data_IF_364236701994
#
_entry.id   IF_364236701994
#
_cell.length_a   1.000
_cell.length_b   1.000
_cell.length_c   1.000
_cell.angle_alpha   90.00
_cell.angle_beta   90.00
_cell.angle_gamma   90.00
#
_symmetry.space_group_name_H-M   'P 1'
#
loop_
_entity.id
_entity.type
_entity.pdbx_description
1 polymer ?
#
# COMPACT_ATOMS: atom_id res chain seq x y z
N UNK A 1 -36.91 29.27 15.07
CA UNK A 1 -36.15 29.58 13.55
C UNK A 1 -35.26 28.45 14.05
N UNK A 2 -35.36 27.40 15.01
CA UNK A 2 -33.91 27.10 15.15
C UNK A 2 -34.22 25.16 14.74
N UNK A 3 -35.70 24.80 15.11
CA UNK A 3 -35.75 22.93 14.76
C UNK A 3 -36.07 22.69 13.62
N UNK A 4 -35.78 23.79 12.66
CA UNK A 4 -35.63 23.17 11.05
C UNK A 4 -34.53 23.10 10.67
N UNK A 5 -33.63 23.28 11.18
CA UNK A 5 -31.83 22.55 11.01
C UNK A 5 -31.88 21.65 11.17
N UNK A 6 -33.09 21.06 11.94
CA UNK A 6 -32.42 19.21 12.20
C UNK A 6 -33.36 18.88 10.77
N UNK A 7 -32.90 19.18 9.92
CA UNK A 7 -33.09 18.20 8.89
C UNK A 7 -32.13 16.91 8.72
N UNK A 8 -32.57 16.08 9.36
CA UNK A 8 -32.43 14.44 9.78
C UNK A 8 -31.48 14.10 8.12
N UNK A 9 -30.60 14.43 8.52
CA UNK A 9 -29.63 13.54 6.92
C UNK A 9 -30.47 11.56 7.34
N UNK A 10 -31.10 11.51 6.30
CA UNK A 10 -31.57 10.19 6.31
C UNK A 10 -30.08 9.12 6.36
N UNK A 11 -30.29 8.54 7.26
CA UNK A 11 -29.51 7.47 7.99
C UNK A 11 -29.22 6.75 7.03
N UNK A 12 -28.77 6.27 6.57
CA UNK A 12 -28.75 5.01 5.34
C UNK A 12 -28.73 3.80 5.78
N UNK A 13 -30.29 3.61 5.30
CA UNK A 13 -30.25 2.28 5.86
C UNK A 13 -29.92 1.23 5.85
N UNK A 14 -29.53 0.53 6.55
CA UNK A 14 -28.47 -0.64 7.27
C UNK A 14 -27.86 -1.53 5.62
N UNK A 15 -29.06 -1.57 4.76
CA UNK A 15 -28.77 -1.82 3.53
C UNK A 15 -27.96 -1.51 2.16
N UNK A 16 -28.57 -0.09 2.18
CA UNK A 16 -28.12 0.87 1.19
C UNK A 16 -26.81 0.92 1.63
N UNK A 17 -26.08 0.87 2.41
CA UNK A 17 -24.74 1.00 3.24
C UNK A 17 -23.96 -0.01 3.20
N UNK A 18 -24.52 -1.23 3.14
CA UNK A 18 -23.81 -2.70 3.02
C UNK A 18 -23.83 -2.80 1.52
N UNK A 19 -24.38 -2.11 0.52
CA UNK A 19 -24.23 -2.59 -0.49
C UNK A 19 -22.94 -1.17 -0.94
N UNK A 20 -23.02 -0.06 -0.46
CA UNK A 20 -21.68 0.57 -0.88
C UNK A 20 -20.61 0.36 -0.11
N UNK A 21 -20.40 -0.53 0.70
CA UNK A 21 -19.74 -0.80 1.42
C UNK A 21 -18.41 -2.47 0.59
N UNK A 22 -19.58 -2.96 -0.13
CA UNK A 22 -19.59 -4.48 -0.76
C UNK A 22 -18.56 -3.43 -2.40
N UNK A 23 -19.26 -2.43 -2.54
CA UNK A 23 -18.41 -2.01 -3.65
C UNK A 23 -17.39 -1.28 -3.22
N UNK A 24 -16.94 -0.74 -2.47
CA UNK A 24 -15.84 -0.05 -1.61
C UNK A 24 -14.75 -0.82 -1.50
N UNK A 25 -15.44 -2.13 -0.47
CA UNK A 25 -14.11 -2.89 -0.20
C UNK A 25 -13.67 -4.17 -1.87
N UNK A 26 -14.85 -4.01 -2.96
CA UNK A 26 -14.24 -4.74 -4.12
C UNK A 26 -13.30 -3.78 -4.87
N UNK A 27 -13.48 -2.27 -4.87
CA UNK A 27 -12.44 -1.14 -5.45
C UNK A 27 -11.11 -1.08 -4.25
N UNK A 28 -11.38 -0.97 -3.29
CA UNK A 28 -9.98 -0.84 -2.76
C UNK A 28 -9.30 -2.06 -2.71
N UNK A 29 -9.76 -3.27 -2.91
CA UNK A 29 -8.67 -4.85 -3.72
C UNK A 29 -7.85 -4.64 -4.81
N UNK A 30 -9.12 -4.21 -5.65
CA UNK A 30 -8.25 -3.81 -6.61
C UNK A 30 -7.33 -2.64 -7.31
N UNK A 31 -7.40 -1.70 -6.22
CA UNK A 31 -6.33 -0.61 -6.35
C UNK A 31 -4.96 -0.88 -5.28
N UNK A 32 -5.28 -1.76 -4.76
CA UNK A 32 -4.26 -2.37 -3.63
C UNK A 32 -3.62 -2.97 -4.65
N UNK A 33 -4.55 -4.30 -5.29
CA UNK A 33 -3.39 -4.92 -6.24
C UNK A 33 -2.80 -4.71 -7.68
N UNK A 34 -3.82 -3.29 -8.22
CA UNK A 34 -2.77 -2.82 -9.44
C UNK A 34 -1.48 -2.02 -8.84
N UNK A 35 -1.73 -1.49 -7.60
CA UNK A 35 -0.24 -0.84 -6.80
C UNK A 35 0.47 -1.93 -6.32
N UNK A 36 0.07 -2.33 -5.84
CA UNK A 36 1.29 -3.71 -5.11
C UNK A 36 1.87 -4.65 -6.62
N UNK A 37 1.19 -4.72 -8.08
CA UNK A 37 1.93 -5.34 -8.70
C UNK A 37 2.97 -4.34 -9.65
N UNK A 38 2.36 -3.05 -9.88
CA UNK A 38 3.43 -2.18 -10.27
C UNK A 38 4.31 -2.35 -9.42
N UNK A 39 4.18 -1.87 -8.50
CA UNK A 39 5.42 -2.10 -7.41
C UNK A 39 6.51 -3.56 -7.43
N UNK A 40 5.93 -4.37 -7.87
CA UNK A 40 6.53 -5.73 -7.41
C UNK A 40 7.36 -5.54 -9.17
N UNK A 41 6.61 -5.22 -9.98
CA UNK A 41 7.27 -5.25 -11.76
C UNK A 41 7.99 -4.03 -11.54
N UNK A 42 7.94 -3.00 -11.34
CA UNK A 42 9.37 -2.02 -11.12
C UNK A 42 10.97 -2.73 -10.46
N UNK A 43 10.25 -3.06 -9.09
CA UNK A 43 10.88 -3.50 -8.05
C UNK A 43 11.86 -5.00 -8.70
N UNK A 44 11.12 -5.73 -9.34
CA UNK A 44 11.59 -6.89 -10.32
C UNK A 44 12.96 -6.15 -11.34
N UNK A 45 12.49 -4.83 -11.77
CA UNK A 45 13.38 -4.42 -12.99
C UNK A 45 14.50 -3.60 -12.27
N UNK A 46 14.16 -3.04 -11.67
CA UNK A 46 15.25 -2.48 -10.45
C UNK A 46 16.65 -3.17 -9.87
N UNK A 47 15.68 -4.66 -9.38
CA UNK A 47 17.00 -5.50 -9.24
C UNK A 47 17.52 -6.11 -10.14
N UNK A 48 17.12 -6.81 -11.26
CA UNK A 48 16.99 -7.38 -12.27
C UNK A 48 18.68 -6.49 -13.02
N UNK A 49 18.19 -5.31 -13.02
CA UNK A 49 19.12 -3.85 -13.70
C UNK A 49 20.51 -4.49 -12.61
N UNK A 50 20.19 -4.15 -11.65
CA UNK A 50 21.56 -4.30 -10.72
C UNK A 50 22.51 -5.07 -11.15
N UNK A 51 21.63 -6.78 -11.02
CA UNK A 51 22.50 -8.08 -11.57
C UNK A 51 23.60 -7.94 -12.13
N UNK A 52 22.90 -7.06 -13.84
CA UNK A 52 23.84 -7.25 -15.19
C UNK A 52 24.68 -6.09 -15.27
N UNK A 53 24.84 -5.00 -14.21
CA UNK A 53 25.42 -4.02 -14.03
C UNK A 53 26.88 -3.96 -12.98
N UNK A 54 28.27 -3.85 -14.37
CA UNK A 54 29.47 -3.64 -13.02
C UNK A 54 29.47 -2.60 -12.13
N UNK A 55 28.63 -1.63 -12.38
CA UNK A 55 28.81 0.18 -11.53
C UNK A 55 28.90 0.00 -10.09
N UNK A 56 29.86 0.97 -9.15
CA UNK A 56 29.55 0.78 -7.77
C UNK A 56 27.96 0.59 -6.83
N UNK A 57 28.05 -0.10 -6.38
CA UNK A 57 27.20 -0.30 -5.64
C UNK A 57 26.53 0.39 -4.56
N UNK A 58 25.40 1.24 -4.46
CA UNK A 58 25.06 2.12 -3.60
C UNK A 58 24.04 1.36 -2.68
N UNK A 59 24.86 1.48 -1.23
CA UNK A 59 23.98 0.92 -0.21
C UNK A 59 22.66 1.61 0.07
N UNK A 60 22.24 2.71 -0.18
CA UNK A 60 21.55 3.82 0.23
C UNK A 60 20.04 2.75 -0.63
N UNK A 61 20.46 2.53 -2.12
CA UNK A 61 19.59 2.32 -2.52
C UNK A 61 19.54 0.64 -2.60
N UNK A 62 20.43 0.08 -2.24
CA UNK A 62 19.85 -1.32 -1.41
C UNK A 62 19.48 -1.39 -0.60
N UNK A 63 19.56 -0.74 1.02
CA UNK A 63 18.50 -0.80 2.20
C UNK A 63 16.74 -0.08 1.26
N UNK A 64 16.93 0.57 0.52
CA UNK A 64 15.68 1.06 -0.24
C UNK A 64 15.00 0.15 -0.69
N UNK A 65 15.75 -1.02 -1.56
CA UNK A 65 15.49 -2.20 -2.12
C UNK A 65 14.91 -3.38 -1.00
N UNK A 66 15.84 -3.45 0.12
CA UNK A 66 15.56 -4.49 1.31
C UNK A 66 14.12 -4.34 1.44
N UNK A 67 13.90 -2.88 2.06
CA UNK A 67 12.58 -2.34 2.67
C UNK A 67 11.44 -2.61 2.09
N UNK A 68 11.70 -2.20 0.47
CA UNK A 68 10.50 -2.37 -0.40
C UNK A 68 10.03 -3.85 -0.80
N UNK A 69 11.11 -5.15 -0.41
CA UNK A 69 11.11 -6.59 -0.92
C UNK A 69 9.93 -6.78 0.66
N UNK A 70 10.42 -6.48 1.62
CA UNK A 70 9.76 -6.35 3.28
C UNK A 70 8.04 -5.66 2.84
N UNK A 71 8.09 -4.33 2.16
CA UNK A 71 6.69 -4.00 2.20
C UNK A 71 5.94 -4.85 0.67
N UNK A 72 6.65 -5.34 -0.11
CA UNK A 72 6.03 -6.20 -1.20
C UNK A 72 5.12 -7.61 -0.09
N UNK A 73 6.10 -7.87 0.22
CA UNK A 73 5.59 -9.38 1.22
C UNK A 73 4.20 -8.96 2.14
N UNK A 74 4.33 -7.70 2.85
CA UNK A 74 3.09 -6.94 3.86
C UNK A 74 2.33 -6.92 3.01
N UNK A 75 2.22 -6.20 1.89
CA UNK A 75 1.18 -6.10 0.66
C UNK A 75 0.37 -7.28 0.48
N UNK A 76 1.41 -8.54 0.10
CA UNK A 76 0.65 -9.63 -0.64
C UNK A 76 0.37 -10.27 0.62
N UNK A 77 0.61 -10.02 2.23
CA UNK A 77 -0.10 -10.52 3.22
C UNK A 77 -1.26 -9.94 3.77
N UNK A 78 -1.45 -8.90 3.19
CA UNK A 78 -2.58 -7.37 3.53
C UNK A 78 -3.99 -8.28 2.33
N UNK A 79 -2.97 -8.31 1.22
CA UNK A 79 -4.73 -8.72 0.33
C UNK A 79 -4.88 -10.22 0.10
N UNK A 80 -4.20 -11.26 0.82
CA UNK A 80 -4.27 -12.51 1.27
C UNK A 80 -5.47 -11.84 2.61
N UNK A 81 -5.31 -11.34 3.53
CA UNK A 81 -6.08 -11.25 5.01
C UNK A 81 -6.99 -10.51 4.51
N UNK A 82 -7.59 -9.72 3.52
CA UNK A 82 -8.27 -9.43 3.16
C UNK A 82 -9.63 -10.18 2.43
N UNK A 83 -9.24 -11.32 2.29
CA UNK A 83 -10.07 -12.66 1.82
C UNK A 83 -10.83 -13.25 3.15
N UNK A 84 -9.81 -13.57 4.13
CA UNK A 84 -10.59 -13.91 5.40
C UNK A 84 -11.48 -12.88 6.12
N UNK A 85 -11.38 -11.20 5.76
CA UNK A 85 -12.52 -10.46 6.00
C UNK A 85 -13.75 -10.67 5.49
N UNK A 86 -13.46 -10.83 3.82
CA UNK A 86 -14.95 -10.81 2.99
C UNK A 86 -15.49 -12.00 3.15
N UNK A 87 -14.48 -13.47 3.83
CA UNK A 87 -15.41 -14.76 4.52
C UNK A 87 -15.94 -14.44 5.49
N UNK A 88 -15.92 -13.55 6.36
CA UNK A 88 -16.39 -13.38 7.74
C UNK A 88 -17.67 -12.84 7.63
N UNK A 89 -16.79 -11.49 7.00
CA UNK A 89 -18.48 -10.57 6.44
C UNK A 89 -19.71 -11.40 6.07
N UNK A 90 -19.65 -11.99 5.00
CA UNK A 90 -20.23 -13.10 4.22
C UNK A 90 -21.21 -13.90 5.31
N UNK A 91 -20.52 -14.59 6.48
CA UNK A 91 -20.90 -15.43 6.70
C UNK A 91 -22.07 -14.59 8.02
N UNK A 92 -21.60 -13.32 8.32
CA UNK A 92 -22.77 -12.18 8.79
C UNK A 92 -23.98 -11.88 8.48
N UNK A 93 -24.11 -12.58 6.86
CA UNK A 93 -25.42 -11.92 6.24
C UNK A 93 -25.91 -13.55 5.70
N UNK A 94 -25.80 -14.35 6.51
CA UNK A 94 -25.72 -15.57 6.18
C UNK A 94 -27.64 -16.14 7.15
N UNK A 95 -28.57 -16.27 6.72
CA UNK A 95 -30.13 -16.65 7.87
C UNK A 95 -29.68 -17.33 8.83
N UNK A 96 -29.12 -17.81 9.10
CA UNK A 96 -28.70 -18.94 9.89
C UNK A 96 -27.80 -18.32 11.67
N UNK A 97 -28.02 -18.02 12.32
CA UNK A 97 -27.43 -17.19 13.90
C UNK A 97 -26.72 -18.11 13.85
N UNK A 98 -26.70 -19.32 14.10
CA UNK A 98 -25.28 -19.98 14.40
C UNK A 98 -24.28 -19.90 13.60
N UNK A 99 -24.26 -19.01 12.56
CA UNK A 99 -23.20 -19.38 11.75
C UNK A 99 -22.39 -17.72 11.54
N UNK A 100 -22.88 -17.00 12.56
CA UNK A 100 -22.52 -15.65 12.49
C UNK A 100 -21.05 -15.35 13.34
N UNK A 101 -20.21 -14.85 13.02
CA UNK A 101 -18.69 -14.37 13.46
C UNK A 101 -19.40 -13.44 14.57
N UNK A 102 -18.57 -14.07 15.62
CA UNK A 102 -18.65 -12.76 16.60
C UNK A 102 -17.75 -11.33 16.49
N UNK A 103 -18.48 -10.47 17.10
CA UNK A 103 -18.06 -8.97 16.87
C UNK A 103 -16.38 -9.19 16.77
N UNK A 104 -15.96 -10.15 17.87
CA UNK A 104 -14.71 -9.53 18.44
C UNK A 104 -13.31 -10.14 17.21
N UNK A 105 -13.90 -11.42 16.46
CA UNK A 105 -13.27 -11.98 15.41
C UNK A 105 -13.07 -11.07 14.18
N UNK A 106 -13.97 -10.55 13.80
CA UNK A 106 -14.03 -9.86 12.84
C UNK A 106 -13.17 -8.14 12.99
N UNK A 107 -13.25 -7.55 14.47
CA UNK A 107 -12.48 -6.50 14.97
C UNK A 107 -10.91 -6.84 14.80
N UNK A 108 -10.84 -8.08 15.25
CA UNK A 108 -9.39 -9.08 15.26
C UNK A 108 -8.84 -9.02 13.66
N UNK A 109 -9.30 -9.88 12.95
CA UNK A 109 -8.93 -9.31 11.65
C UNK A 109 -8.62 -8.34 11.16
N UNK A 110 -9.66 -7.77 11.03
CA UNK A 110 -9.38 -5.68 11.15
C UNK A 110 -8.23 -4.91 11.52
N UNK A 111 -8.07 -5.21 12.90
CA UNK A 111 -6.64 -4.70 13.71
C UNK A 111 -5.69 -5.35 12.97
N UNK A 112 -5.65 -6.53 12.20
CA UNK A 112 -4.31 -7.00 11.88
C UNK A 112 -4.10 -6.57 10.74
N UNK A 113 -4.97 -6.55 10.13
CA UNK A 113 -4.92 -6.17 8.52
C UNK A 113 -4.27 -4.63 8.68
N UNK A 114 -4.75 -3.92 9.81
CA UNK A 114 -4.67 -2.21 9.70
C UNK A 114 -2.93 -2.26 10.33
N UNK A 115 -3.00 -2.82 10.99
CA UNK A 115 -1.01 -2.72 11.75
C UNK A 115 -0.39 -3.44 10.94
N UNK A 116 -0.70 -4.61 9.41
CA UNK A 116 0.58 -4.76 8.71
C UNK A 116 0.00 -3.85 7.55
N UNK A 117 -0.82 -2.93 7.86
CA UNK A 117 -0.68 -2.07 6.29
C UNK A 117 -0.08 -1.15 7.19
N UNK A 118 0.23 -0.01 8.11
CA UNK A 118 1.09 0.32 8.81
C UNK A 118 2.07 0.33 8.46
N UNK A 119 2.66 -1.12 8.80
CA UNK A 119 4.41 -1.32 9.18
C UNK A 119 4.52 -1.07 7.35
N UNK A 120 3.60 -1.81 6.63
CA UNK A 120 4.01 -1.57 5.19
C UNK A 120 3.76 -0.13 4.70
N UNK A 121 3.30 0.76 5.17
CA UNK A 121 3.32 1.92 4.71
C UNK A 121 4.44 2.85 5.39
N UNK A 122 5.07 2.76 6.39
CA UNK A 122 6.12 3.00 7.11
C UNK A 122 7.50 2.77 6.51
N UNK A 123 7.74 1.17 6.02
CA UNK A 123 8.65 0.97 5.75
C UNK A 123 9.03 1.39 3.93
N UNK A 124 7.89 1.60 3.52
CA UNK A 124 7.41 2.08 2.09
C UNK A 124 8.34 3.59 2.22
N UNK A 125 7.75 4.17 3.11
CA UNK A 125 8.33 5.45 3.18
C UNK A 125 9.21 5.89 3.34
N UNK A 126 9.78 5.29 4.49
CA UNK A 126 11.63 5.39 4.37
C UNK A 126 12.28 4.90 3.68
N UNK A 127 11.83 4.19 2.80
CA UNK A 127 12.41 3.36 1.47
C UNK A 127 12.44 4.29 0.79
N UNK A 128 10.94 5.33 0.39
CA UNK A 128 11.22 6.35 -0.70
C UNK A 128 12.24 7.27 -0.42
N UNK A 129 11.95 7.68 0.79
CA UNK A 129 13.02 8.84 1.16
C UNK A 129 14.29 8.63 1.00
N UNK A 130 14.92 7.43 1.24
CA UNK A 130 15.89 7.20 1.07
C UNK A 130 16.69 6.98 -0.05
N UNK A 131 15.74 6.28 -1.03
CA UNK A 131 16.00 6.45 -2.68
C UNK A 131 16.12 7.87 -3.00
N UNK A 132 15.09 8.39 -2.44
CA UNK A 132 14.92 9.83 -3.36
C UNK A 132 15.95 10.73 -2.72
N UNK A 133 16.42 10.67 -1.40
CA UNK A 133 17.74 11.37 -1.37
C UNK A 133 18.88 11.11 -2.04
N UNK A 134 19.19 9.83 -1.92
CA UNK A 134 20.42 9.20 -2.74
C UNK A 134 20.11 9.38 -4.25
N UNK A 135 19.15 9.62 -4.93
CA UNK A 135 19.21 9.96 -6.54
C UNK A 135 19.90 11.11 -6.54
N UNK A 136 18.97 12.26 -5.67
CA UNK A 136 19.14 13.63 -5.64
C UNK A 136 20.40 13.87 -5.62
N UNK A 137 21.25 13.10 -4.35
CA UNK A 137 22.55 14.00 -4.01
C UNK A 137 23.93 12.84 -5.24
N UNK A 138 23.02 11.78 -6.17
CA UNK A 138 23.69 11.60 -7.52
C UNK A 138 23.34 12.67 -8.32
N UNK A 139 23.04 13.06 -8.74
CA UNK A 139 22.03 13.93 -9.65
C UNK A 139 22.86 15.53 -8.92
N UNK A 140 23.13 15.78 -8.09
CA UNK A 140 24.20 16.85 -7.48
C UNK A 140 25.39 16.85 -7.66
N UNK A 141 25.76 15.38 -7.69
CA UNK A 141 27.52 15.17 -7.73
C UNK A 141 27.99 15.79 -9.17
N UNK A 142 27.34 15.93 -10.48
CA UNK A 142 27.71 15.52 -11.44
C UNK A 142 27.96 17.44 -12.24
N UNK A 143 29.56 17.42 -12.32
CA UNK A 143 29.75 19.08 -12.25
C UNK A 143 29.17 19.43 -13.84
N UNK A 144 28.54 20.27 -13.67
CA UNK A 144 28.10 21.06 -15.03
C UNK A 144 28.98 21.45 -15.79
N UNK A 145 29.21 20.64 -17.01
CA UNK A 145 30.43 21.13 -18.02
C UNK A 145 31.02 19.63 -18.22
N UNK A 146 30.96 18.45 -17.54
CA UNK A 146 31.81 17.24 -17.58
C UNK A 146 30.69 16.07 -18.32
N UNK A 147 29.65 16.47 -18.20
CA UNK A 147 28.69 15.31 -18.66
C UNK A 147 28.57 14.48 -20.06
N UNK A 148 29.59 15.31 -20.73
CA UNK A 148 29.57 14.81 -22.66
C UNK A 148 30.43 13.75 -22.61
N UNK A 149 31.66 13.86 -21.24
CA UNK A 149 32.88 12.54 -21.68
C UNK A 149 32.70 11.24 -20.43
N UNK A 150 31.83 11.03 -20.19
CA UNK A 150 31.43 10.49 -18.70
C UNK A 150 30.17 9.86 -18.70
N UNK A 151 30.18 8.81 -19.55
CA UNK A 151 29.16 7.68 -19.59
C UNK A 151 28.58 6.85 -18.64
N UNK A 152 29.60 7.03 -18.06
CA UNK A 152 29.51 5.78 -16.63
C UNK A 152 29.00 6.31 -15.33
N UNK A 153 29.39 7.36 -15.17
CA UNK A 153 28.48 8.30 -13.74
C UNK A 153 27.01 8.49 -14.17
N UNK A 154 26.29 7.99 -15.26
CA UNK A 154 24.89 8.60 -15.41
C UNK A 154 23.97 7.97 -14.52
N UNK A 155 23.07 8.55 -13.57
CA UNK A 155 22.48 8.14 -12.81
C UNK A 155 21.60 7.12 -13.48
N UNK A 156 21.74 5.69 -13.16
CA UNK A 156 21.06 4.89 -13.02
C UNK A 156 19.43 4.97 -13.43
N UNK A 157 18.66 4.91 -14.79
CA UNK A 157 17.58 5.53 -14.87
C UNK A 157 16.57 4.51 -14.27
N UNK A 158 17.22 3.22 -13.94
CA UNK A 158 15.94 1.91 -13.57
C UNK A 158 16.35 2.15 -11.50
N UNK A 159 17.04 3.03 -11.05
CA UNK A 159 17.18 3.58 -9.01
C UNK A 159 15.80 4.14 -9.35
N UNK A 160 15.09 5.28 -10.28
CA UNK A 160 14.10 6.00 -10.57
C UNK A 160 12.64 4.50 -10.26
N UNK A 161 13.04 3.44 -10.74
CA UNK A 161 12.08 2.61 -10.40
C UNK A 161 11.71 2.03 -9.02
N UNK A 162 12.75 2.69 -8.23
CA UNK A 162 12.97 1.98 -7.12
C UNK A 162 11.89 2.73 -5.85
N UNK A 163 11.73 4.31 -6.43
CA UNK A 163 11.40 4.96 -5.88
C UNK A 163 9.66 5.18 -6.22
N UNK A 164 9.58 4.67 -7.92
CA UNK A 164 8.28 4.13 -8.15
C UNK A 164 7.85 3.19 -7.57
N UNK A 165 8.47 2.23 -7.10
CA UNK A 165 7.96 0.88 -6.42
C UNK A 165 7.71 1.39 -5.24
N UNK A 166 8.46 2.16 -4.19
CA UNK A 166 7.91 2.59 -2.77
C UNK A 166 6.37 3.28 -2.68
N UNK A 167 7.19 4.30 -3.72
CA UNK A 167 5.47 5.16 -3.60
C UNK A 167 4.34 4.42 -3.83
N UNK A 168 4.01 3.12 -5.24
CA UNK A 168 3.26 2.29 -5.35
C UNK A 168 3.15 1.53 -3.85
N UNK A 169 3.88 1.08 -2.98
CA UNK A 169 3.80 0.64 -1.75
C UNK A 169 3.26 1.64 -0.78
N UNK A 170 3.54 2.72 -0.55
CA UNK A 170 2.82 3.56 0.54
C UNK A 170 1.10 3.54 -0.42
N UNK A 171 0.74 3.79 -1.68
CA UNK A 171 -0.47 3.98 -1.82
C UNK A 171 -1.36 2.63 -1.67
N UNK A 172 -0.49 1.48 -1.66
CA UNK A 172 -1.31 0.29 -1.41
C UNK A 172 -1.80 0.12 -0.14
N UNK A 173 -1.18 0.15 0.88
CA UNK A 173 -0.89 0.00 2.47
C UNK A 173 -1.90 1.60 2.87
N UNK A 174 -1.49 2.38 2.57
CA UNK A 174 -2.50 3.50 2.69
C UNK A 174 -3.99 3.04 2.42
N UNK A 175 -4.60 2.55 1.05
CA UNK A 175 -5.66 1.95 0.64
C UNK A 175 -6.25 0.47 1.66
N UNK A 176 -5.22 0.23 1.93
CA UNK A 176 -5.58 -1.09 2.65
C UNK A 176 -6.01 -0.92 4.59
N UNK A 177 -5.39 0.50 5.21
CA UNK A 177 -5.93 0.94 6.00
C UNK A 177 -6.73 2.04 5.93
N UNK A 178 -6.94 2.58 5.23
CA UNK A 178 -8.51 3.10 5.20
C UNK A 178 -9.68 2.25 4.93
N UNK A 179 -9.58 0.84 4.20
CA UNK A 179 -10.39 0.26 4.04
C UNK A 179 -10.74 -0.39 5.43
N UNK A 180 -9.42 -0.74 5.98
CA UNK A 180 -9.30 -0.88 7.82
C UNK A 180 -10.30 -0.34 8.58
N UNK A 181 -10.13 1.08 8.74
CA UNK A 181 -10.42 1.65 9.48
C UNK A 181 -11.60 2.01 9.44
N UNK A 182 -12.32 2.21 8.08
CA UNK A 182 -13.89 2.56 7.59
C UNK A 182 -14.63 1.15 8.13
N UNK A 183 -13.87 0.29 7.60
CA UNK A 183 -14.46 -1.44 8.29
C UNK A 183 -14.91 -1.31 9.90
N UNK A 184 -13.71 -0.91 10.52
CA UNK A 184 -14.02 -0.81 12.40
C UNK A 184 -14.71 -0.14 12.77
N UNK A 185 -14.76 1.34 12.32
CA UNK A 185 -15.68 2.59 12.49
C UNK A 185 -17.34 1.27 11.67
N UNK A 186 -17.65 0.88 11.44
CA UNK A 186 -18.45 0.55 10.97
C UNK A 186 -19.15 -0.58 12.23
N UNK A 187 -18.19 -1.13 12.44
CA UNK A 187 -19.17 -2.13 13.51
C UNK A 187 -18.73 -1.65 15.18
N UNK A 188 -17.86 -0.64 15.18
CA UNK A 188 -18.41 0.10 16.62
C UNK A 188 -19.94 0.62 16.77
#
# INVERSE_FOLDING_TARGET
MSELLQTSLPTPTKQRFAVTFRVVSRFSFWIQLALASTSGIALTFAVFSRSLSVATENAAIGLSIFLAVVGVLLAVFRIFWAFRGRVLARRLQSPERELHPRKEEVIQVLKIGLIASFIGMLLAFIASEVSAISILSQALAVPQGVAVYQQGNVIRSLDILVILANVNLIGTHLVGSLTSLGLLEWID
#
